data_IF_601499227066
#
_entry.id   IF_601499227066
#
_cell.length_a   1.000
_cell.length_b   1.000
_cell.length_c   1.000
_cell.angle_alpha   90.00
_cell.angle_beta   90.00
_cell.angle_gamma   90.00
#
_symmetry.space_group_name_H-M   'P 1'
#
loop_
_entity.id
_entity.type
_entity.pdbx_description
1 polymer ?
#
# COMPACT_ATOMS: atom_id res chain seq x y z
N UNK A 1 3.98 -10.15 -18.73
CA UNK A 1 3.70 -9.69 -19.77
C UNK A 1 4.71 -8.85 -20.64
N UNK A 2 5.63 -9.15 -21.45
CA UNK A 2 7.13 -7.95 -21.69
C UNK A 2 6.68 -6.63 -21.69
N UNK A 3 7.64 -6.10 -20.12
CA UNK A 3 7.01 -4.37 -20.75
C UNK A 3 6.53 -3.90 -19.25
N UNK A 4 6.23 -4.99 -18.21
CA UNK A 4 5.10 -5.00 -16.79
C UNK A 4 5.99 -4.74 -15.95
N UNK A 5 6.76 -3.51 -15.20
CA UNK A 5 7.53 -3.25 -14.68
C UNK A 5 6.72 -3.43 -12.72
N UNK A 6 5.47 -2.96 -12.70
CA UNK A 6 5.11 -3.32 -11.51
C UNK A 6 3.87 -3.50 -11.72
N UNK A 7 2.77 -3.95 -10.80
CA UNK A 7 1.60 -4.44 -10.40
C UNK A 7 1.26 -3.89 -9.01
N UNK A 8 0.15 -2.82 -9.38
CA UNK A 8 -0.26 -1.97 -8.45
C UNK A 8 -1.71 -2.66 -8.00
N UNK A 9 -1.56 -2.79 -6.87
CA UNK A 9 -2.90 -3.23 -6.18
C UNK A 9 -3.84 -2.36 -5.61
N UNK A 10 -5.02 -2.44 -6.04
CA UNK A 10 -6.13 -1.65 -5.54
C UNK A 10 -6.75 -2.67 -3.92
N UNK A 11 -5.98 -1.75 -2.80
CA UNK A 11 -6.83 -2.30 -1.52
C UNK A 11 -8.51 -2.49 -1.44
N UNK A 12 -9.29 -1.68 -1.69
CA UNK A 12 -10.69 -1.73 -1.37
C UNK A 12 -11.23 -2.70 -2.82
N UNK A 13 -10.95 -2.26 -4.10
CA UNK A 13 -11.19 -3.26 -4.61
C UNK A 13 -11.20 -4.64 -4.68
N UNK A 14 -9.69 -4.86 -4.77
CA UNK A 14 -9.32 -6.47 -3.99
C UNK A 14 -10.74 -7.47 -2.97
N UNK A 15 -10.34 -6.39 -1.97
CA UNK A 15 -11.42 -6.86 -0.88
C UNK A 15 -12.57 -7.01 -1.17
N UNK A 16 -13.42 -6.20 -2.28
CA UNK A 16 -14.73 -6.08 -2.49
C UNK A 16 -14.81 -7.88 -3.48
N UNK A 17 -14.08 -7.53 -4.43
CA UNK A 17 -14.03 -8.79 -5.20
C UNK A 17 -13.64 -10.24 -4.89
N UNK A 18 -12.53 -10.09 -3.62
CA UNK A 18 -12.71 -11.32 -2.62
C UNK A 18 -13.57 -11.52 -1.79
N UNK A 19 -14.97 -10.96 -1.59
CA UNK A 19 -16.02 -11.29 -0.86
C UNK A 19 -15.56 -11.12 0.81
N UNK A 20 -14.63 -10.07 0.65
CA UNK A 20 -14.14 -9.60 2.53
C UNK A 20 -14.20 -7.89 2.64
N UNK A 21 -15.19 -7.11 1.94
CA UNK A 21 -15.23 -5.76 1.52
C UNK A 21 -14.69 -4.93 2.75
N UNK A 22 -13.26 -4.33 2.52
CA UNK A 22 -12.72 -3.14 3.50
C UNK A 22 -12.06 -4.50 4.40
N UNK A 23 -12.33 -5.12 5.18
CA UNK A 23 -11.73 -6.27 6.31
C UNK A 23 -10.34 -7.01 5.26
N UNK A 24 -9.53 -6.22 5.30
CA UNK A 24 -7.90 -6.06 4.95
C UNK A 24 -7.20 -6.82 6.07
N UNK A 25 -7.89 -7.22 7.36
CA UNK A 25 -7.42 -8.30 8.17
C UNK A 25 -7.84 -9.74 7.99
N UNK A 26 -8.36 -10.09 7.27
CA UNK A 26 -9.09 -11.14 6.34
C UNK A 26 -8.01 -12.38 6.09
N UNK A 27 -7.98 -13.61 6.39
CA UNK A 27 -7.13 -14.66 5.90
C UNK A 27 -7.09 -14.55 4.27
N UNK A 28 -8.88 -14.19 3.85
CA UNK A 28 -9.18 -14.29 2.52
C UNK A 28 -8.33 -13.20 1.70
N UNK A 29 -8.36 -12.19 2.04
CA UNK A 29 -7.46 -10.93 1.93
C UNK A 29 -5.64 -11.10 1.41
N UNK A 30 -5.42 -11.88 3.08
CA UNK A 30 -4.16 -12.13 3.27
C UNK A 30 -3.30 -12.84 2.12
N UNK A 31 -4.01 -14.05 1.97
CA UNK A 31 -3.77 -14.93 0.90
C UNK A 31 -3.95 -14.57 -0.03
N UNK A 32 -4.59 -13.31 -1.23
CA UNK A 32 -4.57 -13.06 -2.45
C UNK A 32 -3.28 -12.29 -2.03
N UNK A 33 -3.06 -11.41 -1.48
CA UNK A 33 -1.67 -10.78 -1.11
C UNK A 33 -0.43 -11.52 -1.54
N UNK A 34 -0.37 -12.47 -0.82
CA UNK A 34 0.59 -13.90 -0.69
C UNK A 34 0.25 -14.28 -2.46
N UNK A 35 -0.28 -14.53 -3.12
CA UNK A 35 -0.81 -15.32 -4.06
C UNK A 35 0.23 -14.05 -5.31
N UNK A 36 -0.53 -12.97 -5.51
CA UNK A 36 -0.03 -11.42 -5.74
C UNK A 36 1.74 -11.38 -6.04
N UNK A 37 2.21 -11.39 -4.44
CA UNK A 37 3.35 -11.03 -4.16
C UNK A 37 4.06 -12.51 -5.05
N UNK A 38 3.73 -13.54 -4.65
CA UNK A 38 4.37 -14.72 -5.20
C UNK A 38 4.69 -14.74 -6.62
N UNK A 39 3.40 -14.50 -7.61
CA UNK A 39 3.29 -14.09 -8.73
C UNK A 39 4.69 -13.08 -9.22
N UNK A 40 4.07 -12.10 -8.70
CA UNK A 40 5.51 -10.89 -9.15
C UNK A 40 6.81 -11.39 -8.89
N UNK A 41 6.88 -11.78 -7.98
CA UNK A 41 8.45 -12.96 -7.52
C UNK A 41 8.48 -13.38 -8.93
N UNK A 42 8.05 -14.59 -9.24
CA UNK A 42 8.22 -15.81 -10.07
C UNK A 42 8.60 -14.73 -11.53
N UNK A 43 7.77 -13.87 -12.09
CA UNK A 43 8.09 -12.89 -12.80
C UNK A 43 8.57 -11.82 -13.19
N UNK A 44 9.58 -11.40 -11.71
CA UNK A 44 10.47 -9.97 -11.76
C UNK A 44 9.79 -8.70 -11.84
N UNK A 45 8.48 -9.09 -11.48
CA UNK A 45 7.57 -7.68 -11.57
C UNK A 45 7.47 -7.19 -10.17
N UNK A 46 7.33 -5.84 -9.69
CA UNK A 46 7.48 -5.00 -8.42
C UNK A 46 6.28 -4.94 -8.23
N UNK A 47 5.97 -5.69 -6.87
CA UNK A 47 4.40 -5.75 -6.54
C UNK A 47 4.23 -4.33 -5.76
N UNK A 48 3.22 -3.48 -5.78
CA UNK A 48 2.58 -2.32 -5.29
C UNK A 48 1.12 -2.00 -5.02
N UNK A 49 1.54 -0.95 -4.05
CA UNK A 49 -0.09 -0.57 -3.28
C UNK A 49 -0.18 0.65 -3.06
N UNK A 50 -1.64 1.01 -3.73
CA UNK A 50 -2.39 2.14 -3.75
C UNK A 50 -2.77 2.55 -2.69
N UNK A 51 -2.67 2.56 -1.71
CA UNK A 51 -2.62 2.82 -0.15
C UNK A 51 -2.33 1.62 0.83
N UNK A 52 -1.57 1.82 1.68
CA UNK A 52 -1.72 1.41 2.94
C UNK A 52 -3.09 1.67 4.01
N UNK A 53 -4.17 0.15 4.10
CA UNK A 53 -5.11 -0.09 4.11
C UNK A 53 -4.85 1.11 6.04
N UNK A 54 -5.90 1.29 6.43
CA UNK A 54 -5.61 2.03 7.85
C UNK A 54 -5.70 1.06 8.82
N UNK A 55 -4.35 1.76 10.22
CA UNK A 55 -4.03 0.73 11.26
C UNK A 55 -3.43 -0.21 10.56
N UNK A 56 -2.90 -0.54 9.34
CA UNK A 56 -1.61 -1.45 8.94
C UNK A 56 -0.29 -0.42 8.89
N UNK A 57 0.80 -0.81 9.37
CA UNK A 57 1.82 -0.54 8.94
C UNK A 57 2.44 -0.89 7.27
N UNK A 58 3.43 -0.40 6.76
CA UNK A 58 4.00 -0.26 5.48
C UNK A 58 4.89 -2.00 5.21
N UNK A 59 5.64 -2.15 6.93
CA UNK A 59 6.61 -3.02 7.06
C UNK A 59 5.79 -4.06 6.54
N UNK A 60 4.71 -4.57 7.16
CA UNK A 60 4.09 -5.49 6.90
C UNK A 60 3.65 -6.27 5.21
N UNK A 61 3.33 -5.13 4.20
CA UNK A 61 3.36 -5.77 3.26
C UNK A 61 5.36 -5.41 2.43
N UNK A 62 5.90 -4.98 2.98
CA UNK A 62 7.57 -4.89 2.66
C UNK A 62 8.18 -6.22 2.77
N UNK A 63 7.70 -6.90 4.07
CA UNK A 63 7.65 -8.06 4.34
C UNK A 63 7.40 -9.38 3.74
N UNK A 64 6.37 -9.21 3.18
CA UNK A 64 5.28 -9.70 2.13
C UNK A 64 6.29 -9.67 0.21
N UNK A 65 7.21 -8.33 0.03
CA UNK A 65 8.01 -8.25 -0.95
C UNK A 65 7.47 -6.59 -1.68
N UNK A 66 6.12 -6.54 -1.13
CA UNK A 66 6.02 -5.23 -1.29
C UNK A 66 7.02 -3.84 -1.55
N UNK A 67 7.48 -3.25 -2.71
CA UNK A 67 7.96 -2.21 -2.80
C UNK A 67 7.54 -0.81 -3.32
N UNK A 68 6.71 -0.45 -3.74
CA UNK A 68 6.26 0.60 -4.62
C UNK A 68 4.88 0.91 -3.53
N UNK A 69 4.42 2.11 -3.36
CA UNK A 69 3.96 2.58 -2.32
C UNK A 69 3.39 4.00 -2.79
N UNK A 70 1.86 4.34 -2.76
CA UNK A 70 1.72 5.24 -2.99
C UNK A 70 0.69 5.92 -1.43
N UNK A 71 1.38 7.25 -0.49
CA UNK A 71 0.86 7.15 0.73
C UNK A 71 0.37 8.94 0.56
N UNK A 72 -0.19 8.91 1.40
CA UNK A 72 -0.75 10.76 1.58
C UNK A 72 -0.36 11.22 2.35
N UNK A 73 0.41 12.40 1.41
CA UNK A 73 1.12 13.74 1.37
C UNK A 73 0.42 14.69 2.48
N UNK A 74 -1.21 14.94 2.39
CA UNK A 74 -1.56 16.29 2.91
C UNK A 74 -1.26 16.34 4.55
N UNK A 75 -1.44 15.39 5.07
CA UNK A 75 -0.79 15.40 5.93
C UNK A 75 0.53 15.67 6.78
N UNK A 76 1.42 15.28 6.14
CA UNK A 76 2.75 15.35 6.13
C UNK A 76 3.12 16.91 5.73
N UNK A 77 2.54 17.24 4.48
CA UNK A 77 2.55 19.33 4.60
C UNK A 77 2.13 19.80 5.23
N UNK A 78 0.75 19.62 5.76
CA UNK A 78 0.07 20.46 7.11
C UNK A 78 1.20 20.44 8.13
N UNK A 79 1.73 19.45 8.61
CA UNK A 79 2.47 18.99 10.17
C UNK A 79 3.89 19.75 9.66
N UNK A 80 4.63 19.69 8.69
CA UNK A 80 5.63 20.31 7.90
C UNK A 80 5.43 21.83 7.95
N UNK A 81 3.98 22.23 7.56
CA UNK A 81 4.11 23.83 7.37
C UNK A 81 3.76 24.54 8.90
N UNK A 82 2.93 23.79 9.58
CA UNK A 82 2.64 24.29 11.14
C UNK A 82 3.90 24.32 11.77
N UNK A 83 4.99 23.45 11.40
CA UNK A 83 6.26 23.35 12.36
C UNK A 83 7.04 24.30 12.07
N UNK A 84 7.45 25.17 10.50
CA UNK A 84 8.10 25.58 9.91
C UNK A 84 7.70 26.98 10.50
N UNK A 85 6.17 27.23 10.78
CA UNK A 85 5.53 28.32 10.90
C UNK A 85 5.68 28.40 12.89
N UNK A 86 5.63 27.68 13.32
CA UNK A 86 5.84 27.81 15.01
C UNK A 86 6.87 28.54 15.60
N UNK A 87 8.01 28.67 14.72
CA UNK A 87 8.82 30.32 15.42
C UNK A 87 8.51 31.30 14.63
N UNK A 88 7.25 31.74 13.57
CA UNK A 88 7.00 33.32 13.27
C UNK A 88 6.50 34.00 14.66
N UNK A 89 6.61 34.78 14.81
CA UNK A 89 5.48 35.67 15.79
C UNK A 89 5.01 36.59 14.81
N UNK A 90 4.04 36.65 14.63
CA UNK A 90 2.47 36.57 14.37
C UNK A 90 1.74 37.53 15.00
#
# INVERSE_FOLDING_TARGET
VPGIDVLLVGPSDLSIELGVPLDYTSETYQQGLDTIAAACKRHGVVPGMYFIPPDMEPDFFVEKGFTFFTLPWARWATEGIKHGLAGIKR
#
